data_IF_550856609087
#
_entry.id   IF_550856609087
#
_cell.length_a   1.000
_cell.length_b   1.000
_cell.length_c   1.000
_cell.angle_alpha   90.00
_cell.angle_beta   90.00
_cell.angle_gamma   90.00
#
_symmetry.space_group_name_H-M   'P 1'
#
loop_
_entity.id
_entity.type
_entity.pdbx_description
1 polymer ?
#
# COMPACT_ATOMS: atom_id res chain seq x y z
N UNK A 1 16.88 17.23 -0.27
CA UNK A 1 16.44 17.43 -1.28
C UNK A 1 15.22 18.08 -1.83
N UNK A 2 14.99 19.03 -1.50
CA UNK A 2 13.76 19.63 -1.78
C UNK A 2 13.71 21.45 -2.17
N UNK A 3 14.27 20.86 -3.52
CA UNK A 3 15.65 22.54 -3.78
C UNK A 3 15.07 22.71 -5.29
N UNK A 4 14.30 21.95 -6.34
CA UNK A 4 14.18 22.42 -7.72
C UNK A 4 13.53 22.78 -8.33
N UNK A 5 11.91 22.67 -7.89
CA UNK A 5 10.63 22.91 -7.71
C UNK A 5 9.91 24.42 -7.31
N UNK A 6 10.62 25.32 -7.75
CA UNK A 6 10.04 26.92 -7.18
C UNK A 6 10.50 28.01 -8.55
N UNK A 7 10.64 27.77 -10.03
CA UNK A 7 10.17 29.40 -10.41
C UNK A 7 9.57 28.67 -11.78
N UNK A 8 7.73 28.97 -11.41
CA UNK A 8 6.84 29.41 -12.55
C UNK A 8 6.12 30.76 -12.20
N UNK A 9 5.53 31.67 -12.35
CA UNK A 9 4.88 32.77 -12.24
C UNK A 9 3.80 32.48 -12.58
N UNK A 10 2.89 32.84 -11.28
CA UNK A 10 1.62 33.13 -11.07
C UNK A 10 0.94 34.44 -10.95
N UNK A 11 0.43 34.98 -12.27
CA UNK A 11 -0.58 36.32 -12.07
C UNK A 11 -1.81 35.88 -11.34
N UNK A 12 -2.53 36.89 -10.98
CA UNK A 12 -3.88 36.63 -10.05
C UNK A 12 -4.83 36.96 -10.88
N UNK A 13 -5.60 35.95 -10.98
CA UNK A 13 -7.26 35.96 -11.57
C UNK A 13 -8.45 35.97 -10.29
N UNK A 14 -8.75 37.20 -10.03
CA UNK A 14 -9.95 37.69 -8.64
C UNK A 14 -11.17 37.20 -9.36
N UNK A 15 -11.88 36.57 -8.10
CA UNK A 15 -13.03 36.84 -7.74
C UNK A 15 -14.37 37.03 -8.84
N UNK A 16 -15.42 35.95 -8.80
CA UNK A 16 -16.68 36.03 -9.07
C UNK A 16 -17.19 34.47 -8.94
N UNK A 17 -18.24 34.01 -9.03
CA UNK A 17 -19.48 34.73 -7.94
C UNK A 17 -20.25 33.49 -6.72
N UNK A 18 -20.63 33.99 -5.59
CA UNK A 18 -21.52 33.81 -5.60
C UNK A 18 -22.73 33.80 -5.80
N UNK A 19 -23.47 32.89 -5.42
CA UNK A 19 -24.96 33.16 -4.88
C UNK A 19 -25.86 31.89 -5.55
N UNK A 20 -26.84 31.58 -4.43
CA UNK A 20 -28.18 31.11 -4.76
C UNK A 20 -28.06 29.10 -4.89
N UNK A 21 -28.59 28.32 -3.87
CA UNK A 21 -29.51 28.01 -4.19
C UNK A 21 -30.20 27.18 -2.66
N UNK A 22 -31.39 27.44 -2.26
CA UNK A 22 -32.32 26.51 -1.01
C UNK A 22 -32.46 25.16 -0.98
N UNK A 23 -32.38 24.69 0.37
CA UNK A 23 -32.52 23.59 0.56
C UNK A 23 -34.33 23.18 0.25
N UNK A 24 -34.59 22.16 0.53
CA UNK A 24 -35.71 21.83 0.93
C UNK A 24 -35.47 20.06 1.64
N UNK A 25 -36.01 20.51 3.10
CA UNK A 25 -36.06 19.36 4.21
C UNK A 25 -37.10 17.98 3.51
N UNK A 26 -36.81 17.02 3.91
CA UNK A 26 -37.92 15.44 4.18
C UNK A 26 -37.04 14.54 4.29
N UNK A 27 -36.87 14.36 5.45
CA UNK A 27 -36.56 13.04 6.54
C UNK A 27 -38.28 11.87 6.13
N UNK A 28 -37.58 10.33 5.73
CA UNK A 28 -38.41 9.54 6.13
C UNK A 28 -38.51 8.74 6.96
N UNK A 29 -39.67 8.40 7.87
CA UNK A 29 -39.95 7.82 9.00
C UNK A 29 -39.41 5.91 8.89
N UNK A 30 -39.35 5.80 10.12
CA UNK A 30 -38.80 4.55 10.12
C UNK A 30 -39.45 4.13 10.94
N UNK A 31 -40.73 3.10 10.59
CA UNK A 31 -41.59 2.27 11.55
C UNK A 31 -42.21 1.32 10.84
N UNK A 32 -41.31 0.19 10.56
CA UNK A 32 -42.41 -1.23 10.65
C UNK A 32 -41.20 -2.42 10.83
N UNK A 33 -41.38 -3.06 12.32
CA UNK A 33 -40.99 -4.34 12.61
C UNK A 33 -41.66 -4.86 12.22
N UNK A 34 -41.26 -6.29 11.41
CA UNK A 34 -41.55 -7.63 11.26
C UNK A 34 -40.41 -8.86 11.03
N UNK A 35 -40.14 -9.23 12.14
CA UNK A 35 -39.89 -10.93 11.73
C UNK A 35 -41.16 -11.88 11.27
N UNK A 36 -41.12 -12.98 11.29
CA UNK A 36 -39.80 -13.71 11.99
C UNK A 36 -39.05 -14.26 10.26
N UNK A 37 -38.20 -15.20 10.41
CA UNK A 37 -37.96 -16.67 10.71
C UNK A 37 -36.74 -17.60 10.13
N UNK A 38 -36.53 -18.52 11.45
CA UNK A 38 -35.14 -18.78 11.77
C UNK A 38 -34.65 -19.93 10.74
N UNK A 39 -33.26 -20.34 10.82
CA UNK A 39 -31.87 -21.24 10.01
C UNK A 39 -31.71 -21.19 8.69
N UNK A 40 -30.67 -19.91 9.14
CA UNK A 40 -29.58 -20.53 8.11
C UNK A 40 -28.32 -19.82 8.62
N UNK A 41 -27.01 -20.80 9.60
CA UNK A 41 -25.75 -20.17 9.60
C UNK A 41 -25.39 -19.22 8.40
N UNK A 42 -25.55 -18.27 8.91
CA UNK A 42 -24.02 -17.22 8.09
C UNK A 42 -22.67 -17.75 8.38
N UNK A 43 -22.15 -17.86 7.40
CA UNK A 43 -21.20 -18.16 7.32
C UNK A 43 -20.53 -16.59 7.18
N UNK A 44 -20.17 -15.97 8.29
CA UNK A 44 -19.80 -14.54 7.38
C UNK A 44 -18.75 -14.42 7.14
N UNK A 45 -18.27 -14.30 5.96
CA UNK A 45 -17.11 -14.09 5.39
C UNK A 45 -16.79 -12.88 5.95
N UNK A 46 -15.82 -12.96 6.30
CA UNK A 46 -14.95 -11.51 6.59
C UNK A 46 -14.98 -10.90 5.73
N UNK A 47 -15.70 -10.16 5.31
CA UNK A 47 -15.71 -9.01 4.05
C UNK A 47 -14.62 -7.96 4.48
N UNK A 48 -14.01 -7.16 3.30
CA UNK A 48 -12.73 -5.83 3.79
C UNK A 48 -14.14 -4.78 3.56
N UNK A 49 -13.84 -3.74 4.24
CA UNK A 49 -14.20 -2.70 3.47
C UNK A 49 -13.69 -2.08 2.71
N UNK A 50 -14.45 -2.12 1.68
CA UNK A 50 -14.45 -1.62 -0.03
C UNK A 50 -15.16 -0.55 0.11
N UNK A 51 -14.51 0.17 0.90
CA UNK A 51 -15.02 2.06 0.84
C UNK A 51 -13.93 2.97 1.45
N UNK A 52 -13.84 3.98 0.85
CA UNK A 52 -14.32 4.86 -0.34
C UNK A 52 -13.58 3.79 -1.80
N UNK A 53 -12.95 2.69 -1.63
CA UNK A 53 -12.17 1.95 -2.91
C UNK A 53 -12.84 0.81 -2.86
N UNK A 54 -13.52 0.22 -4.00
CA UNK A 54 -13.47 -1.05 -4.71
C UNK A 54 -12.76 -1.67 -5.37
N UNK A 55 -12.31 -3.04 -4.42
CA UNK A 55 -11.44 -3.99 -5.32
C UNK A 55 -11.73 -4.65 -6.55
N UNK A 56 -10.54 -4.80 -7.20
CA UNK A 56 -10.35 -5.04 -8.40
C UNK A 56 -10.65 -6.67 -8.79
N UNK A 57 -11.39 -6.91 -9.00
CA UNK A 57 -12.19 -8.40 -9.25
C UNK A 57 -11.99 -8.91 -10.60
N UNK A 58 -11.41 -8.11 -11.64
CA UNK A 58 -11.52 -8.69 -12.98
C UNK A 58 -10.76 -7.73 -13.52
N UNK A 59 -9.64 -8.66 -14.55
CA UNK A 59 -8.92 -7.79 -15.24
C UNK A 59 -9.70 -7.63 -17.03
N UNK A 60 -10.72 -8.84 -16.87
CA UNK A 60 -11.51 -8.64 -18.44
C UNK A 60 -12.63 -7.67 -18.41
N UNK A 61 -12.74 -6.76 -19.51
CA UNK A 61 -13.55 -5.92 -19.54
C UNK A 61 -15.07 -6.96 -19.84
N UNK A 62 -16.18 -6.32 -19.58
CA UNK A 62 -17.48 -7.10 -19.08
C UNK A 62 -17.92 -8.02 -20.43
N UNK A 63 -17.92 -9.36 -20.12
CA UNK A 63 -18.84 -9.54 -21.27
C UNK A 63 -18.62 -10.01 -22.65
N UNK A 64 -17.33 -9.38 -23.32
CA UNK A 64 -17.35 -9.84 -24.73
C UNK A 64 -16.00 -11.09 -25.23
N UNK A 65 -16.52 -12.15 -25.27
CA UNK A 65 -15.52 -13.44 -26.10
C UNK A 65 -15.48 -12.66 -27.47
N UNK A 66 -14.68 -11.74 -27.53
CA UNK A 66 -13.87 -11.43 -28.72
C UNK A 66 -13.10 -12.64 -29.47
N UNK A 67 -12.73 -13.32 -30.33
CA UNK A 67 -11.96 -14.03 -31.18
C UNK A 67 -10.30 -13.83 -30.64
N UNK A 68 -10.06 -12.44 -30.03
CA UNK A 68 -9.00 -12.01 -29.75
C UNK A 68 -8.66 -11.66 -28.20
N UNK A 69 -8.83 -13.54 -27.53
CA UNK A 69 -9.01 -13.66 -26.17
C UNK A 69 -7.25 -12.94 -25.79
N UNK A 70 -6.94 -12.25 -25.10
CA UNK A 70 -5.33 -11.89 -24.81
C UNK A 70 -5.03 -13.08 -24.31
N UNK A 71 -3.65 -13.07 -24.51
CA UNK A 71 -2.16 -13.88 -24.16
C UNK A 71 -2.30 -14.43 -22.78
N UNK A 72 -2.55 -15.87 -22.05
CA UNK A 72 -2.37 -16.27 -20.83
C UNK A 72 -1.42 -15.44 -20.20
N UNK A 73 -0.14 -14.83 -20.38
CA UNK A 73 0.88 -13.87 -19.91
C UNK A 73 0.68 -12.14 -19.88
N UNK A 74 -0.02 -12.01 -20.67
CA UNK A 74 -0.79 -10.83 -20.71
C UNK A 74 -2.00 -10.64 -19.81
N UNK A 75 -2.71 -11.45 -19.18
CA UNK A 75 -3.24 -11.23 -18.44
C UNK A 75 -2.60 -11.62 -17.43
N UNK A 76 -1.97 -12.84 -16.96
CA UNK A 76 -1.25 -12.64 -15.92
C UNK A 76 -0.31 -11.34 -15.47
N UNK A 77 0.39 -10.22 -15.71
CA UNK A 77 0.71 -9.18 -15.74
C UNK A 77 -0.58 -8.44 -15.63
N UNK A 78 -1.58 -8.04 -16.19
CA UNK A 78 -2.80 -7.63 -16.42
C UNK A 78 -3.35 -8.06 -14.12
N UNK A 79 -3.22 -8.60 -13.74
CA UNK A 79 -3.66 -9.77 -12.59
C UNK A 79 -2.38 -9.13 -11.51
N UNK A 80 -1.22 -9.07 -12.03
CA UNK A 80 -0.39 -8.71 -10.99
C UNK A 80 -0.25 -7.17 -10.79
N UNK A 81 -0.58 -6.32 -11.70
CA UNK A 81 -1.48 -5.33 -11.67
C UNK A 81 -2.11 -4.69 -10.55
N UNK A 82 -3.16 -5.41 -11.41
CA UNK A 82 -4.57 -5.09 -10.48
C UNK A 82 -4.07 -5.77 -8.67
N UNK A 83 -3.63 -6.92 -8.63
CA UNK A 83 -2.76 -7.11 -7.03
C UNK A 83 -2.37 -5.96 -6.51
N UNK A 84 -0.97 -5.28 -6.97
CA UNK A 84 -0.55 -3.89 -6.49
C UNK A 84 -1.63 -3.05 -6.71
N UNK A 85 -2.41 -2.82 -6.96
CA UNK A 85 -3.29 -1.75 -6.66
C UNK A 85 -4.29 -2.20 -5.73
N UNK A 86 -5.21 -3.32 -5.44
CA UNK A 86 -5.78 -3.97 -4.80
C UNK A 86 -4.69 -3.53 -3.13
N UNK A 87 -3.90 -3.42 -3.56
CA UNK A 87 -2.60 -3.64 -1.95
C UNK A 87 -3.02 -2.02 -1.49
N UNK A 88 -2.89 -1.19 -2.51
CA UNK A 88 -3.26 0.10 -2.38
C UNK A 88 -4.28 0.67 -1.60
N UNK A 89 -5.55 -0.32 -2.56
CA UNK A 89 -6.68 0.20 -2.08
C UNK A 89 -7.33 -0.50 -0.42
N UNK A 90 -6.72 -1.54 -0.06
CA UNK A 90 -7.06 -1.87 1.03
C UNK A 90 -6.41 -1.74 2.06
N UNK A 91 -5.01 -0.66 1.93
CA UNK A 91 -4.36 0.25 2.52
C UNK A 91 -5.14 1.51 2.97
N UNK A 92 -5.88 2.26 1.60
CA UNK A 92 -6.75 3.61 2.00
C UNK A 92 -8.05 3.03 2.87
N UNK A 93 -8.61 1.97 2.21
CA UNK A 93 -10.05 1.51 3.33
C UNK A 93 -9.95 1.06 4.58
N UNK A 94 -8.25 0.61 5.31
CA UNK A 94 -8.25 0.45 6.53
C UNK A 94 -7.96 1.81 6.80
N UNK A 95 -7.00 2.55 6.46
CA UNK A 95 -7.06 3.69 7.38
C UNK A 95 -8.41 4.68 7.17
N UNK A 96 -8.96 4.67 6.07
CA UNK A 96 -10.39 5.32 6.43
C UNK A 96 -11.26 4.68 7.12
N UNK A 97 -11.26 3.51 7.71
CA UNK A 97 -12.44 2.72 8.32
C UNK A 97 -11.81 2.49 9.86
N UNK A 98 -10.65 2.82 9.96
CA UNK A 98 -9.95 2.65 11.37
C UNK A 98 -9.60 4.40 11.98
N UNK A 99 -9.75 5.39 10.85
CA UNK A 99 -9.32 6.29 11.65
C UNK A 99 -10.26 6.71 12.47
N UNK A 100 -11.90 6.52 12.55
CA UNK A 100 -12.42 7.14 13.67
C UNK A 100 -12.04 6.26 14.68
N UNK A 101 -11.54 5.50 15.19
CA UNK A 101 -11.06 4.28 16.52
C UNK A 101 -9.90 5.36 16.90
N UNK A 102 -9.07 5.84 16.38
CA UNK A 102 -8.27 6.72 17.01
C UNK A 102 -8.64 7.92 17.67
N UNK A 103 -8.31 8.08 18.97
CA UNK A 103 -8.91 9.35 19.75
C UNK A 103 -8.55 10.42 19.11
N UNK A 104 -9.53 11.64 19.05
CA UNK A 104 -9.55 13.08 18.90
C UNK A 104 -8.73 13.47 19.96
N UNK A 105 -8.39 15.10 19.92
CA UNK A 105 -8.46 15.86 21.57
C UNK A 105 -6.86 15.34 21.94
N UNK A 106 -6.10 14.80 21.29
CA UNK A 106 -4.91 14.40 21.90
C UNK A 106 -4.70 13.32 23.28
N UNK A 107 -5.78 12.47 23.09
CA UNK A 107 -5.45 11.70 24.10
C UNK A 107 -4.55 10.30 24.48
N UNK A 108 -4.66 10.16 22.85
CA UNK A 108 -3.30 9.01 22.77
C UNK A 108 -2.56 9.64 21.57
N UNK A 109 -1.55 10.09 21.72
CA UNK A 109 -0.76 10.93 20.44
C UNK A 109 -0.34 9.53 19.98
N UNK A 110 0.34 8.60 20.66
CA UNK A 110 1.01 7.40 19.90
C UNK A 110 0.19 6.47 18.91
N UNK A 111 -1.44 6.21 19.07
CA UNK A 111 -2.23 5.60 18.23
C UNK A 111 -2.22 6.94 17.12
N UNK A 112 -2.35 8.37 17.38
CA UNK A 112 -2.40 9.16 16.31
C UNK A 112 -1.09 8.82 15.14
N UNK A 113 -0.16 8.91 15.90
CA UNK A 113 1.15 8.94 15.07
C UNK A 113 1.76 7.20 14.21
N UNK A 114 1.00 6.60 14.94
CA UNK A 114 0.95 5.19 14.28
C UNK A 114 0.23 5.57 13.00
N UNK A 115 -0.79 5.13 13.08
CA UNK A 115 -2.38 5.72 11.80
C UNK A 115 -1.31 6.71 11.14
N UNK A 116 -1.07 7.73 11.28
CA UNK A 116 -0.63 8.61 10.19
C UNK A 116 1.29 7.85 10.01
N UNK A 117 1.76 7.06 10.30
CA UNK A 117 2.64 6.67 10.05
C UNK A 117 2.59 5.50 9.09
N UNK A 118 1.32 4.83 9.52
CA UNK A 118 1.03 3.61 8.24
C UNK A 118 0.45 4.54 7.07
N UNK A 119 -0.19 5.34 6.95
CA UNK A 119 -1.07 6.47 6.13
C UNK A 119 0.64 6.89 5.16
N UNK A 120 1.70 7.86 6.01
CA UNK A 120 2.37 7.68 4.93
C UNK A 120 3.39 7.31 4.35
N UNK A 121 3.44 5.79 4.78
CA UNK A 121 4.09 4.55 4.05
C UNK A 121 2.89 4.36 2.56
N UNK A 122 1.16 4.00 2.98
CA UNK A 122 0.74 3.85 2.15
C UNK A 122 0.74 4.90 0.78
N UNK A 123 0.85 6.32 0.94
CA UNK A 123 1.06 7.34 0.20
C UNK A 123 2.94 6.97 -0.68
N UNK A 124 4.25 6.85 0.14
CA UNK A 124 4.97 6.56 -0.43
C UNK A 124 5.09 5.07 -1.33
N UNK A 125 4.14 4.78 -0.90
CA UNK A 125 3.99 3.19 -1.91
C UNK A 125 3.00 3.64 -3.26
N UNK A 126 2.40 4.16 -3.00
CA UNK A 126 1.66 5.26 -4.57
C UNK A 126 2.36 5.31 -5.24
N UNK A 127 2.93 6.64 -4.63
CA UNK A 127 3.89 7.13 -5.28
C UNK A 127 5.03 6.78 -5.98
N UNK A 128 5.63 5.95 -5.52
CA UNK A 128 6.84 5.01 -6.05
C UNK A 128 6.00 4.18 -6.96
N UNK A 129 5.17 3.47 -7.18
CA UNK A 129 4.33 3.09 -8.14
C UNK A 129 4.16 3.59 -9.05
N UNK A 130 3.30 4.58 -9.11
CA UNK A 130 3.43 5.85 -10.26
C UNK A 130 4.81 6.44 -10.97
N UNK A 131 5.57 6.45 -10.38
CA UNK A 131 6.71 6.71 -10.50
C UNK A 131 7.55 5.88 -11.28
N UNK A 132 8.16 4.91 -10.97
CA UNK A 132 8.07 4.05 -11.77
C UNK A 132 7.31 3.56 -12.69
N UNK A 133 6.25 3.56 -13.01
CA UNK A 133 5.52 3.91 -14.35
C UNK A 133 5.96 4.57 -15.17
N UNK A 134 6.02 5.70 -15.05
CA UNK A 134 6.33 7.32 -15.69
C UNK A 134 7.77 7.08 -16.15
N UNK A 135 8.74 6.32 -15.07
CA UNK A 135 9.86 6.80 -15.48
C UNK A 135 10.57 5.28 -16.11
N UNK A 136 10.07 4.05 -16.26
CA UNK A 136 10.47 3.14 -16.50
C UNK A 136 9.24 1.99 -17.47
N UNK A 137 8.01 1.95 -16.82
CA UNK A 137 7.11 1.15 -17.36
C UNK A 137 6.75 1.47 -18.85
N UNK A 138 6.13 2.78 -18.71
CA UNK A 138 5.30 3.71 -19.83
C UNK A 138 6.38 4.30 -20.83
N UNK A 139 7.41 4.58 -20.58
CA UNK A 139 8.45 4.55 -21.81
C UNK A 139 8.80 3.64 -22.25
N UNK A 140 9.40 2.43 -21.70
CA UNK A 140 9.37 1.39 -22.43
C UNK A 140 8.59 0.56 -22.71
N UNK A 141 7.36 0.29 -22.94
CA UNK A 141 6.04 0.41 -23.75
C UNK A 141 5.85 0.84 -24.93
N UNK A 142 5.94 2.61 -25.00
CA UNK A 142 5.68 2.99 -26.08
C UNK A 142 7.46 3.13 -26.90
N UNK A 143 8.42 2.84 -26.50
CA UNK A 143 9.38 2.52 -27.14
C UNK A 143 9.11 1.20 -28.12
N UNK A 144 8.97 0.12 -27.34
CA UNK A 144 8.73 -1.24 -28.06
C UNK A 144 7.50 -1.58 -29.16
N UNK A 145 6.31 -0.36 -28.90
CA UNK A 145 5.18 -0.05 -29.81
C UNK A 145 5.43 1.07 -31.06
N UNK A 146 7.08 1.71 -30.75
CA UNK A 146 7.19 2.34 -31.42
C UNK A 146 6.02 3.72 -31.85
N UNK A 147 5.93 3.84 -30.61
CA UNK A 147 4.17 4.69 -30.29
C UNK A 147 4.17 5.74 -28.96
N UNK A 148 5.28 6.79 -29.34
CA UNK A 148 5.21 7.38 -28.32
C UNK A 148 3.95 8.50 -27.40
N UNK A 149 3.62 8.56 -26.64
CA UNK A 149 2.40 9.03 -25.93
C UNK A 149 1.39 7.85 -25.71
N UNK A 150 1.55 6.84 -26.06
CA UNK A 150 0.17 5.75 -26.18
C UNK A 150 -0.16 5.64 -24.44
N UNK A 151 0.95 5.91 -23.29
CA UNK A 151 0.53 6.01 -22.50
C UNK A 151 0.23 7.11 -21.55
N UNK A 152 -0.05 8.10 -22.18
CA UNK A 152 -0.08 9.61 -21.97
C UNK A 152 -1.87 9.71 -21.25
N UNK A 153 -2.70 8.93 -21.73
CA UNK A 153 -3.76 8.50 -20.85
C UNK A 153 -3.43 8.43 -19.04
N UNK A 154 -2.98 7.38 -18.86
CA UNK A 154 -2.19 7.50 -17.11
C UNK A 154 -1.87 8.32 -17.08
N UNK A 155 -0.71 8.66 -17.44
CA UNK A 155 -0.18 9.94 -16.85
C UNK A 155 -1.04 11.00 -16.62
N UNK A 156 -1.95 11.15 -18.02
CA UNK A 156 -2.70 12.59 -17.22
C UNK A 156 -3.97 12.14 -15.82
N UNK A 157 -4.14 10.59 -16.11
CA UNK A 157 -4.98 10.46 -14.67
C UNK A 157 -4.17 10.03 -13.43
N UNK A 158 -2.83 10.18 -13.72
CA UNK A 158 -1.89 10.66 -12.31
C UNK A 158 -1.73 11.68 -11.87
N UNK A 159 -1.75 12.70 -12.80
CA UNK A 159 -2.03 14.42 -12.34
C UNK A 159 -3.39 14.84 -12.27
N UNK A 160 -4.59 13.79 -12.50
CA UNK A 160 -5.56 13.97 -11.65
C UNK A 160 -6.02 13.82 -10.70
N UNK A 161 -5.21 13.03 -9.67
CA UNK A 161 -5.11 13.12 -8.39
C UNK A 161 -3.86 13.84 -7.52
N UNK A 162 -3.16 14.15 -8.09
CA UNK A 162 -1.81 14.84 -7.42
C UNK A 162 -1.58 15.37 -6.62
N UNK A 163 -2.35 16.75 -6.62
CA UNK A 163 -2.66 17.68 -5.97
C UNK A 163 -3.72 17.17 -4.33
N UNK A 164 -4.67 16.21 -4.67
CA UNK A 164 -4.85 15.44 -3.52
C UNK A 164 -4.11 14.44 -2.69
N UNK A 165 -3.51 13.74 -3.39
CA UNK A 165 -2.55 13.03 -2.74
C UNK A 165 -1.14 14.31 -2.47
N UNK A 166 -0.79 15.25 -2.67
CA UNK A 166 -0.04 16.05 -1.60
C UNK A 166 -0.92 16.90 -1.11
N UNK A 167 -1.80 16.82 -0.60
CA UNK A 167 -2.63 17.66 0.35
C UNK A 167 -2.77 16.54 1.20
N UNK A 168 -3.07 15.53 1.20
CA UNK A 168 -2.78 14.13 2.12
C UNK A 168 -1.69 14.18 2.73
N UNK A 169 -0.33 13.95 1.72
CA UNK A 169 0.74 13.75 2.09
C UNK A 169 1.65 15.65 3.61
N UNK A 170 1.05 16.59 3.06
CA UNK A 170 1.44 17.45 3.77
C UNK A 170 0.64 17.45 5.05
N UNK A 171 -0.71 17.45 5.32
CA UNK A 171 -1.40 17.05 6.47
C UNK A 171 -0.71 15.98 7.51
N UNK A 172 -0.27 14.77 6.58
CA UNK A 172 0.46 13.58 7.59
C UNK A 172 1.62 14.34 8.12
N UNK A 173 2.37 14.80 7.43
CA UNK A 173 3.76 15.49 7.58
C UNK A 173 3.73 16.37 8.92
N UNK A 174 2.71 17.08 8.90
CA UNK A 174 2.27 18.14 9.83
C UNK A 174 1.92 17.78 11.19
N UNK A 175 1.07 16.85 11.07
CA UNK A 175 0.80 15.97 12.07
C UNK A 175 1.90 15.27 12.64
N UNK A 176 2.51 14.61 11.96
CA UNK A 176 4.27 13.99 12.57
C UNK A 176 4.90 14.73 13.17
N UNK A 177 4.76 16.25 12.28
CA UNK A 177 5.65 17.17 13.08
C UNK A 177 5.29 17.65 14.01
N UNK A 178 4.02 17.65 14.38
CA UNK A 178 3.73 18.35 15.90
C UNK A 178 3.45 16.98 17.09
N UNK A 179 3.78 15.85 16.23
CA UNK A 179 3.66 14.99 17.65
C UNK A 179 5.28 14.32 18.01
N UNK A 180 5.95 14.82 16.80
CA UNK A 180 7.96 14.38 17.50
C UNK A 180 8.82 16.18 17.85
N UNK A 181 7.86 16.86 17.98
CA UNK A 181 8.06 18.14 18.26
C UNK A 181 8.98 18.78 17.41
N UNK A 182 9.50 18.15 15.93
CA UNK A 182 10.41 18.61 14.60
C UNK A 182 9.07 19.58 13.94
N UNK A 183 10.20 20.56 13.48
CA UNK A 183 9.59 21.44 12.31
C UNK A 183 9.21 22.89 13.36
N UNK A 184 8.64 23.87 12.42
CA UNK A 184 8.55 25.09 12.70
C UNK A 184 7.27 24.84 14.04
N UNK A 185 7.25 26.31 15.06
CA UNK A 185 6.75 26.04 16.29
C UNK A 185 5.53 26.63 16.23
N UNK A 186 5.70 27.79 15.17
CA UNK A 186 4.14 28.35 14.85
C UNK A 186 2.92 27.48 14.62
N UNK A 187 3.37 26.05 13.08
CA UNK A 187 2.60 25.48 12.27
C UNK A 187 2.04 24.64 13.22
N UNK A 188 3.14 23.73 14.44
CA UNK A 188 2.61 22.91 15.17
C UNK A 188 1.44 23.18 15.86
N UNK A 189 1.27 24.58 16.65
CA UNK A 189 0.07 24.76 17.78
C UNK A 189 -1.12 24.56 17.53
N UNK A 190 -1.52 24.58 16.24
CA UNK A 190 -2.88 24.18 16.00
C UNK A 190 -3.18 23.27 15.28
N UNK A 191 -2.16 22.27 15.24
CA UNK A 191 -2.62 21.05 14.76
C UNK A 191 -3.06 20.15 15.85
N UNK A 192 -4.54 19.56 15.91
CA UNK A 192 -5.19 18.46 16.40
C UNK A 192 -5.36 17.84 15.57
N UNK A 193 -5.28 15.70 15.63
CA UNK A 193 -6.08 14.86 15.11
C UNK A 193 -7.63 15.06 15.25
N UNK A 194 -8.60 15.12 13.68
CA UNK A 194 -9.51 15.27 13.43
C UNK A 194 -9.88 13.69 12.33
N UNK A 195 -9.98 12.78 12.91
CA UNK A 195 -11.00 11.40 12.05
C UNK A 195 -11.45 12.01 10.95
N UNK A 196 -12.14 12.89 10.58
CA UNK A 196 -13.06 13.48 9.79
C UNK A 196 -11.87 14.43 8.58
N UNK A 197 -11.11 14.86 9.13
CA UNK A 197 -10.17 15.77 8.34
C UNK A 197 -9.24 14.66 7.30
N UNK A 198 -8.45 13.60 8.17
CA UNK A 198 -8.25 12.50 7.51
C UNK A 198 -9.02 11.67 6.34
N UNK A 199 -9.76 11.59 6.73
CA UNK A 199 -11.43 10.77 5.92
C UNK A 199 -11.72 11.95 4.53
N UNK A 200 -11.77 13.14 4.92
CA UNK A 200 -12.18 14.03 3.73
C UNK A 200 -11.11 14.20 2.46
N UNK A 201 -9.48 14.14 3.48
CA UNK A 201 -8.31 13.82 2.47
C UNK A 201 -8.74 12.58 1.38
N UNK A 202 -9.03 11.56 2.21
CA UNK A 202 -8.79 10.29 1.02
C UNK A 202 -10.46 10.49 0.38
N UNK A 203 -10.77 11.14 0.38
CA UNK A 203 -12.32 11.06 0.22
C UNK A 203 -12.11 11.87 -1.66
N UNK A 204 -10.82 13.14 -1.24
CA UNK A 204 -10.68 13.80 -2.75
C UNK A 204 -9.42 13.08 -3.45
N UNK A 205 -9.03 11.78 -3.31
CA UNK A 205 -8.64 10.74 -4.15
C UNK A 205 -9.64 9.45 -4.90
N UNK A 206 -10.68 9.50 -3.89
CA UNK A 206 -11.82 8.24 -4.31
C UNK A 206 -11.94 8.15 -5.44
N UNK A 207 -12.18 8.73 -6.48
CA UNK A 207 -12.98 8.93 -8.07
C UNK A 207 -11.52 9.35 -8.84
N UNK A 208 -10.67 9.97 -8.63
CA UNK A 208 -9.75 10.29 -9.46
C UNK A 208 -8.96 8.78 -9.28
N UNK A 209 -8.75 8.51 -8.01
CA UNK A 209 -8.00 7.10 -7.77
C UNK A 209 -8.39 5.98 -8.57
N UNK A 210 -9.25 6.22 -8.31
CA UNK A 210 -10.18 4.60 -8.23
C UNK A 210 -10.83 4.46 -10.04
N UNK A 211 -10.76 5.36 -10.45
CA UNK A 211 -11.09 5.89 -11.96
C UNK A 211 -9.35 4.88 -12.28
N UNK A 212 -8.13 6.18 -12.17
CA UNK A 212 -7.10 5.04 -13.17
C UNK A 212 -6.55 4.33 -12.59
N UNK A 213 -6.69 3.57 -11.51
CA UNK A 213 -6.01 2.32 -11.49
C UNK A 213 -7.46 1.05 -12.33
N UNK A 214 -8.78 1.73 -11.93
CA UNK A 214 -9.25 0.46 -12.80
C UNK A 214 -9.23 0.26 -14.30
N UNK A 215 -8.95 1.53 -14.50
CA UNK A 215 -9.05 1.96 -16.44
C UNK A 215 -7.36 1.21 -16.44
N UNK A 216 -6.37 1.45 -16.41
CA UNK A 216 -5.03 1.13 -16.67
C UNK A 216 -4.99 -0.30 -16.65
N UNK A 217 -5.90 -1.69 -15.84
CA UNK A 217 -6.12 -2.95 -16.33
C UNK A 217 -6.41 -3.43 -17.37
N UNK A 218 -7.42 -3.09 -18.31
CA UNK A 218 -7.68 -3.35 -19.23
C UNK A 218 -7.15 -2.63 -20.41
N UNK A 219 -6.74 -1.32 -20.22
CA UNK A 219 -5.54 -0.80 -21.19
C UNK A 219 -3.93 -1.64 -21.24
N UNK A 220 -3.65 -2.77 -20.26
CA UNK A 220 -2.38 -2.97 -20.25
C UNK A 220 -2.86 -4.57 -21.15
N UNK A 221 -4.25 -5.13 -21.09
CA UNK A 221 -4.66 -6.20 -22.10
C UNK A 221 -4.40 -5.49 -23.40
N UNK A 222 -4.82 -4.72 -23.98
CA UNK A 222 -4.51 -3.58 -25.41
C UNK A 222 -3.56 -3.82 -25.76
N UNK A 223 -2.45 -2.99 -24.19
CA UNK A 223 -1.03 -2.92 -24.78
C UNK A 223 -0.37 -4.06 -24.90
N UNK A 224 -0.02 -5.54 -24.37
CA UNK A 224 -0.15 -6.60 -24.32
C UNK A 224 -0.67 -7.09 -25.75
N UNK A 225 -1.49 -7.11 -26.64
CA UNK A 225 -1.78 -7.55 -28.18
C UNK A 225 -1.24 -6.46 -28.62
N UNK A 226 -0.87 -5.38 -28.65
CA UNK A 226 -0.12 -4.70 -29.58
C UNK A 226 1.81 -5.06 -29.50
N UNK A 227 2.21 -4.82 -28.40
CA UNK A 227 3.46 -5.25 -28.08
C UNK A 227 4.36 -6.57 -27.86
N UNK A 228 3.61 -7.49 -28.01
CA UNK A 228 3.31 -9.09 -27.64
C UNK A 228 3.71 -8.85 -25.96
N UNK A 229 3.17 -10.08 -25.61
CA UNK A 229 3.20 -10.42 -24.10
C UNK A 229 4.28 -10.78 -23.33
N UNK A 230 5.55 -11.20 -23.85
CA UNK A 230 6.90 -11.50 -23.43
C UNK A 230 7.23 -10.09 -23.10
N UNK A 231 7.06 -8.81 -24.32
CA UNK A 231 7.74 -7.47 -24.55
C UNK A 231 6.94 -7.37 -23.16
N UNK A 232 5.65 -7.15 -22.79
CA UNK A 232 4.96 -6.45 -21.78
C UNK A 232 5.49 -7.29 -20.46
N UNK A 233 5.76 -8.51 -20.12
CA UNK A 233 5.95 -9.08 -19.42
C UNK A 233 7.61 -8.75 -18.44
N UNK A 234 8.72 -8.34 -19.76
CA UNK A 234 9.61 -7.59 -19.71
C UNK A 234 9.44 -6.05 -19.55
N UNK A 235 8.85 -5.25 -19.62
CA UNK A 235 8.61 -3.59 -19.14
C UNK A 235 7.72 -4.22 -17.93
N UNK A 236 7.60 -4.85 -17.58
CA UNK A 236 6.05 -5.25 -16.48
C UNK A 236 7.44 -5.53 -14.88
N UNK A 237 8.60 -6.45 -15.72
CA UNK A 237 9.72 -7.09 -14.61
C UNK A 237 10.23 -5.81 -14.44
N UNK A 238 10.90 -5.02 -15.49
CA UNK A 238 11.45 -3.86 -15.45
C UNK A 238 11.09 -2.60 -13.94
N UNK A 239 9.83 -2.64 -14.07
CA UNK A 239 8.52 -1.52 -13.59
C UNK A 239 9.17 -2.34 -11.95
N UNK A 240 9.15 -3.37 -11.83
CA UNK A 240 9.39 -4.48 -10.38
C UNK A 240 10.65 -4.38 -9.75
N UNK A 241 11.90 -4.34 -10.54
CA UNK A 241 12.53 -4.27 -10.22
C UNK A 241 13.01 -2.86 -9.78
N UNK A 242 12.43 -1.42 -10.45
CA UNK A 242 12.86 -0.12 -10.18
C UNK A 242 12.04 -0.03 -8.89
N UNK A 243 11.05 -0.42 -8.97
CA UNK A 243 10.20 -0.29 -7.34
C UNK A 243 10.83 -0.93 -6.02
N UNK A 244 11.35 -2.48 -6.41
CA UNK A 244 12.09 -2.84 -5.33
C UNK A 244 13.77 -2.06 -5.28
N UNK A 245 14.04 -1.88 -5.73
CA UNK A 245 15.59 -0.91 -5.96
C UNK A 245 15.39 0.66 -5.09
N UNK A 246 13.85 1.36 -5.78
CA UNK A 246 13.95 2.37 -4.73
C UNK A 246 13.14 2.61 -3.40
N UNK A 247 12.89 1.39 -2.78
CA UNK A 247 11.91 1.40 -1.81
C UNK A 247 12.51 0.97 -0.58
N UNK A 248 12.38 1.46 0.70
CA UNK A 248 12.68 1.29 2.37
C UNK A 248 12.04 -0.48 2.09
N UNK A 249 12.84 -1.13 2.57
CA UNK A 249 12.49 -3.16 3.12
C UNK A 249 12.01 -2.67 4.18
N UNK A 250 12.12 -1.51 4.78
CA UNK A 250 11.39 -1.66 5.94
C UNK A 250 9.95 -0.75 6.74
N UNK A 251 9.79 -0.41 5.31
CA UNK A 251 8.47 0.61 5.00
C UNK A 251 7.49 -0.04 4.35
N UNK A 252 8.20 -0.41 3.36
CA UNK A 252 6.92 -0.88 2.12
C UNK A 252 6.91 -2.51 2.48
N UNK A 253 8.13 -3.24 2.90
CA UNK A 253 7.86 -4.80 2.74
C UNK A 253 6.84 -5.19 3.85
N UNK A 254 6.13 -4.86 4.90
CA UNK A 254 5.56 -5.17 5.83
C UNK A 254 4.24 -4.12 5.37
N UNK A 255 3.94 -2.94 4.75
CA UNK A 255 2.88 -2.76 4.28
C UNK A 255 2.23 -3.80 3.04
N UNK A 256 2.78 -3.95 2.36
CA UNK A 256 2.44 -4.87 1.51
C UNK A 256 2.41 -6.35 1.76
N UNK A 257 3.29 -6.57 2.80
CA UNK A 257 2.44 -7.92 3.04
C UNK A 257 1.07 -7.88 4.27
N UNK A 258 1.27 -7.09 4.86
CA UNK A 258 -0.12 -6.76 5.79
C UNK A 258 -1.15 -6.01 5.02
N UNK A 259 -1.29 -6.00 3.78
CA UNK A 259 -2.12 -5.71 2.73
C UNK A 259 -2.67 -6.76 1.68
N UNK A 260 -2.16 -7.97 1.68
CA UNK A 260 -2.78 -8.73 0.62
C UNK A 260 -3.77 -9.90 1.52
N UNK A 261 -4.63 -10.52 0.71
CA UNK A 261 -5.58 -11.33 1.22
C UNK A 261 -5.51 -12.37 0.76
N UNK A 262 -4.99 -13.51 0.95
CA UNK A 262 -4.72 -14.63 0.50
C UNK A 262 -6.37 -15.42 -0.22
N UNK A 263 -7.31 -15.42 0.21
CA UNK A 263 -8.40 -15.61 -0.02
C UNK A 263 -8.87 -15.25 -1.24
N UNK A 264 -8.84 -14.04 -1.18
CA UNK A 264 -8.85 -12.97 -2.41
C UNK A 264 -8.52 -13.67 -3.72
N UNK A 265 -9.42 -13.53 -4.58
CA UNK A 265 -9.78 -14.27 -6.00
C UNK A 265 -9.87 -12.81 -7.07
N UNK A 266 -8.94 -12.84 -7.88
CA UNK A 266 -9.28 -12.37 -9.57
C UNK A 266 -9.21 -13.05 -10.21
N UNK A 267 -10.32 -12.75 -11.40
CA UNK A 267 -11.26 -14.04 -11.93
C UNK A 267 -11.66 -15.17 -11.85
N UNK A 268 -11.72 -15.29 -10.46
CA UNK A 268 -12.22 -15.88 -9.30
C UNK A 268 -11.17 -17.13 -9.77
N UNK A 269 -9.81 -16.89 -9.97
CA UNK A 269 -8.29 -17.24 -9.36
C UNK A 269 -7.42 -16.93 -8.49
N UNK A 270 -7.40 -18.16 -7.39
CA UNK A 270 -6.24 -17.60 -6.48
C UNK A 270 -4.60 -17.11 -7.13
N UNK A 271 -4.36 -16.09 -6.72
CA UNK A 271 -3.14 -16.02 -7.38
C UNK A 271 -2.22 -15.29 -6.31
N UNK A 272 -1.17 -16.20 -5.79
CA UNK A 272 0.30 -16.07 -5.08
C UNK A 272 1.02 -14.31 -5.11
N UNK A 273 0.57 -13.59 -4.67
CA UNK A 273 0.98 -12.00 -4.19
C UNK A 273 0.79 -11.91 -2.70
N UNK A 274 2.38 -11.06 -2.79
CA UNK A 274 3.49 -10.88 -3.70
C UNK A 274 4.36 -12.41 -3.83
N UNK A 275 5.10 -12.45 -5.08
CA UNK A 275 5.92 -13.51 -5.00
C UNK A 275 7.30 -13.34 -4.27
N UNK A 276 7.09 -13.87 -2.95
CA UNK A 276 7.95 -14.36 -2.16
C UNK A 276 9.17 -15.31 -2.91
N UNK A 277 10.65 -14.69 -2.69
CA UNK A 277 11.86 -16.08 -3.09
C UNK A 277 11.76 -17.17 -2.40
N UNK A 278 11.27 -16.93 -1.18
CA UNK A 278 11.74 -17.84 -0.11
C UNK A 278 10.21 -17.95 0.80
N UNK A 279 9.67 -19.08 0.86
CA UNK A 279 8.15 -19.00 2.06
C UNK A 279 8.42 -18.97 3.07
N UNK A 280 9.63 -18.70 4.21
CA UNK A 280 9.90 -18.20 4.99
C UNK A 280 10.12 -16.37 5.28
N UNK A 281 9.77 -15.87 4.27
CA UNK A 281 10.14 -14.11 4.23
C UNK A 281 8.73 -13.81 5.18
N UNK A 282 7.13 -14.31 5.22
CA UNK A 282 6.96 -13.56 6.40
C UNK A 282 6.93 -13.02 8.13
N UNK A 283 8.11 -14.69 8.12
CA UNK A 283 8.64 -15.04 9.50
C UNK A 283 9.66 -13.40 9.89
N UNK A 284 10.60 -13.40 8.61
CA UNK A 284 11.24 -12.48 8.76
C UNK A 284 10.72 -10.83 8.55
N UNK A 285 9.75 -10.76 8.44
CA UNK A 285 8.93 -9.51 8.24
C UNK A 285 8.29 -9.40 9.09
N UNK A 286 7.39 -10.05 9.92
CA UNK A 286 6.84 -9.90 11.84
C UNK A 286 7.62 -9.85 12.85
N UNK A 287 8.88 -10.59 12.57
CA UNK A 287 9.82 -10.69 13.41
C UNK A 287 11.25 -9.72 13.60
N UNK A 288 11.66 -9.44 12.17
CA UNK A 288 12.85 -8.22 12.24
C UNK A 288 12.60 -7.05 11.75
N UNK A 289 11.96 -7.23 10.59
CA UNK A 289 11.46 -6.14 9.63
C UNK A 289 10.50 -4.92 10.32
N UNK A 290 9.37 -5.30 10.91
CA UNK A 290 8.06 -4.79 11.12
C UNK A 290 8.27 -4.09 12.45
N UNK A 291 9.69 -4.77 13.37
CA UNK A 291 9.94 -3.98 14.51
C UNK A 291 10.06 -2.49 14.80
N UNK A 292 10.81 -1.95 13.78
CA UNK A 292 11.30 -0.52 13.48
C UNK A 292 9.49 0.60 13.41
N UNK A 293 8.82 -0.25 13.28
CA UNK A 293 7.37 0.38 12.81
C UNK A 293 6.15 -0.37 13.50
N UNK A 294 6.20 -1.12 14.59
CA UNK A 294 5.40 -2.09 15.46
C UNK A 294 3.85 -1.57 15.13
N UNK A 295 3.95 -0.18 15.71
CA UNK A 295 3.05 0.59 16.36
C UNK A 295 2.25 1.06 14.99
N UNK A 296 2.25 1.33 13.85
CA UNK A 296 1.76 1.34 12.30
C UNK A 296 1.44 -0.05 11.93
N UNK A 297 1.91 -1.42 12.01
CA UNK A 297 1.19 -2.25 11.73
C UNK A 297 0.31 -2.98 12.04
N UNK A 298 -0.55 -2.42 13.19
CA UNK A 298 -1.88 -2.26 13.34
C UNK A 298 -2.73 -1.65 12.99
N UNK A 299 -2.77 -1.02 11.43
CA UNK A 299 -3.75 -0.51 11.01
C UNK A 299 -3.75 -1.31 9.62
N UNK A 300 -2.61 -2.54 9.37
CA UNK A 300 -2.73 -3.71 8.55
C UNK A 300 -3.74 -4.11 8.66
N UNK A 301 -5.05 -4.27 7.36
CA UNK A 301 -5.99 -5.13 7.23
C UNK A 301 -5.73 -6.74 7.24
N UNK A 302 -4.78 -7.22 7.38
CA UNK A 302 -4.09 -8.92 7.27
C UNK A 302 -2.71 -8.81 8.41
N UNK A 303 -2.64 -10.03 8.57
CA UNK A 303 -1.59 -10.68 8.90
C UNK A 303 -0.66 -10.56 8.01
N UNK A 304 0.44 -10.64 7.86
CA UNK A 304 1.54 -10.57 7.12
C UNK A 304 2.01 -11.83 6.41
N UNK A 305 1.03 -13.12 6.91
CA UNK A 305 0.96 -13.95 5.74
C UNK A 305 -0.18 -14.07 5.49
N UNK A 306 -0.83 -12.69 5.01
CA UNK A 306 -1.92 -12.60 4.04
C UNK A 306 -3.45 -13.13 4.65
N UNK A 307 -3.64 -13.11 6.05
CA UNK A 307 -5.01 -13.41 6.67
C UNK A 307 -5.50 -12.63 6.65
N UNK A 308 -6.82 -12.82 6.65
CA UNK A 308 -7.76 -10.83 6.81
C UNK A 308 -8.38 -11.39 8.03
N UNK A 309 -7.90 -10.03 8.88
CA UNK A 309 -8.30 -9.31 9.94
C UNK A 309 -9.76 -9.23 9.94
N UNK A 310 -10.56 -9.97 11.07
CA UNK A 310 -12.29 -9.92 10.71
C UNK A 310 -12.83 -8.27 11.30
N UNK A 311 -13.96 -8.27 10.88
CA UNK A 311 -14.95 -7.24 11.25
C UNK A 311 -14.61 -6.71 12.30
N UNK A 312 -14.70 -7.62 13.29
CA UNK A 312 -14.24 -7.12 14.96
C UNK A 312 -12.82 -6.15 14.99
N UNK A 313 -12.04 -6.26 14.25
CA UNK A 313 -11.07 -5.36 13.87
C UNK A 313 -11.11 -3.80 13.63
N UNK A 314 -12.33 -3.44 13.15
CA UNK A 314 -13.46 -2.21 12.64
C UNK A 314 -14.20 -1.81 13.60
N UNK A 315 -14.21 -2.53 14.06
CA UNK A 315 -15.32 -2.05 15.28
C UNK A 315 -15.21 -1.98 16.62
N UNK A 316 -15.52 -0.79 17.22
CA UNK A 316 -15.28 0.22 18.41
C UNK A 316 -15.12 -0.52 19.91
N UNK A 317 -15.54 -1.86 19.83
CA UNK A 317 -15.81 -2.44 20.89
C UNK A 317 -14.08 -3.20 21.34
N UNK A 318 -13.02 -3.35 20.19
CA UNK A 318 -11.49 -2.95 20.72
C UNK A 318 -11.05 -2.26 21.49
N UNK A 319 -10.78 -1.88 22.62
CA UNK A 319 -9.35 -1.07 22.39
C UNK A 319 -8.77 -1.91 22.01
N UNK A 320 -7.89 -0.71 21.09
CA UNK A 320 -7.04 -1.11 20.33
C UNK A 320 -6.07 -1.48 21.15
N UNK A 321 -5.85 -2.64 21.49
CA UNK A 321 -4.65 -3.26 22.63
C UNK A 321 -3.56 -3.28 22.09
N UNK A 322 -2.63 -2.44 22.47
CA UNK A 322 -1.14 -2.70 22.32
C UNK A 322 -1.17 -4.10 22.40
N UNK A 323 -1.94 -5.37 22.52
CA UNK A 323 -1.54 -6.62 22.33
C UNK A 323 -0.26 -7.13 21.37
N UNK A 324 0.68 -6.76 21.52
CA UNK A 324 1.77 -7.66 21.57
C UNK A 324 1.27 -9.15 20.18
N UNK A 325 1.05 -8.95 19.07
CA UNK A 325 0.73 -9.51 17.68
C UNK A 325 2.04 -9.24 17.52
N UNK A 326 2.75 -8.44 17.56
CA UNK A 326 4.09 -7.95 16.67
C UNK A 326 5.47 -8.19 17.53
N UNK A 327 4.99 -8.32 19.11
CA UNK A 327 5.65 -7.66 20.03
C UNK A 327 6.02 -7.68 21.67
N UNK A 328 5.83 -9.20 22.31
CA UNK A 328 6.79 -10.01 23.08
C UNK A 328 7.20 -11.50 23.02
N UNK A 329 8.06 -10.65 23.86
CA UNK A 329 8.86 -12.50 23.57
C UNK A 329 8.72 -13.14 24.89
N UNK A 330 8.02 -14.50 24.26
CA UNK A 330 9.06 -15.63 25.48
C UNK A 330 10.12 -16.06 25.23
N UNK A 331 11.74 -16.04 25.62
CA UNK A 331 12.43 -16.30 25.46
C UNK A 331 13.05 -17.43 25.08
N UNK A 332 12.93 -17.43 23.53
CA UNK A 332 13.34 -18.51 23.02
C UNK A 332 14.97 -18.71 22.45
N UNK A 333 15.39 -19.48 22.95
CA UNK A 333 17.53 -19.44 22.89
C UNK A 333 17.56 -18.29 22.10
N UNK A 334 18.49 -17.54 23.10
CA UNK A 334 19.49 -17.14 21.60
C UNK A 334 20.47 -16.96 20.78
N UNK A 335 20.68 -18.85 20.37
CA UNK A 335 20.86 -19.31 19.68
C UNK A 335 20.37 -19.34 17.97
N UNK A 336 19.13 -19.33 18.12
CA UNK A 336 18.35 -19.06 16.97
C UNK A 336 18.21 -17.79 16.49
N UNK A 337 18.27 -16.87 16.94
CA UNK A 337 17.94 -15.00 16.86
C UNK A 337 19.65 -15.05 16.14
N UNK A 338 20.68 -15.38 16.84
CA UNK A 338 21.77 -15.14 16.38
C UNK A 338 22.37 -15.84 14.93
N UNK A 339 21.92 -16.64 14.59
CA UNK A 339 21.99 -17.53 13.41
C UNK A 339 21.42 -16.90 12.06
N UNK A 340 20.06 -16.17 12.49
CA UNK A 340 19.08 -15.69 11.67
C UNK A 340 19.91 -14.54 11.47
N UNK A 341 19.97 -13.71 12.16
CA UNK A 341 20.69 -12.19 12.34
C UNK A 341 22.27 -12.42 10.77
N UNK A 342 23.03 -13.61 11.11
CA UNK A 342 23.90 -13.89 10.63
C UNK A 342 23.67 -14.13 8.85
N UNK A 343 22.64 -15.06 8.64
CA UNK A 343 22.32 -15.35 7.34
C UNK A 343 21.64 -13.93 7.23
N UNK A 344 20.40 -13.28 7.69
CA UNK A 344 20.11 -11.95 6.91
C UNK A 344 21.24 -10.83 6.94
N UNK A 345 22.01 -10.84 7.60
CA UNK A 345 23.66 -10.05 7.43
C UNK A 345 23.76 -10.29 5.99
N UNK A 346 23.80 -11.61 5.61
CA UNK A 346 24.87 -12.18 4.57
C UNK A 346 24.19 -11.86 2.88
N UNK A 347 23.04 -11.99 3.48
CA UNK A 347 22.12 -11.94 2.19
C UNK A 347 21.59 -10.47 1.71
N UNK A 348 21.60 -9.85 2.55
CA UNK A 348 21.58 -8.38 2.43
C UNK A 348 22.93 -8.22 2.05
N UNK A 349 24.11 -8.72 2.19
CA UNK A 349 25.86 -8.13 1.10
C UNK A 349 25.52 -8.59 0.13
N UNK A 350 24.76 -9.52 -0.06
CA UNK A 350 24.95 -10.93 -1.48
C UNK A 350 24.01 -10.52 -2.79
N UNK A 351 22.38 -10.10 -1.85
CA UNK A 351 21.66 -9.39 -2.68
C UNK A 351 21.79 -8.04 -3.41
N UNK A 352 22.49 -7.33 -2.68
CA UNK A 352 22.54 -5.43 -3.11
C UNK A 352 23.65 -5.41 -4.86
N UNK A 353 23.61 -5.81 -5.83
CA UNK A 353 24.74 -5.45 -6.72
C UNK A 353 25.48 -3.97 -6.87
N UNK A 354 25.76 -3.69 -5.53
CA UNK A 354 26.38 -2.33 -4.97
C UNK A 354 27.96 -2.87 -5.25
N UNK A 355 29.01 -2.39 -6.15
CA UNK A 355 30.16 -2.49 -6.43
C UNK A 355 30.87 -2.83 -4.97
N UNK A 356 31.79 -3.88 -4.97
CA UNK A 356 32.54 -4.48 -3.65
C UNK A 356 33.47 -2.69 -3.22
N UNK A 357 33.12 -3.08 -1.62
CA UNK A 357 34.21 -2.20 -1.27
C UNK A 357 35.15 -3.29 -0.80
N UNK A 358 36.65 -2.96 -1.40
CA UNK A 358 37.60 -3.59 -1.52
C UNK A 358 38.20 -2.99 0.35
N UNK A 359 37.93 -4.25 1.56
CA UNK A 359 38.05 -4.50 2.49
C UNK A 359 38.99 -5.99 2.82
N UNK A 360 40.24 -6.40 3.24
CA UNK A 360 40.78 -7.21 2.91
C UNK A 360 39.93 -8.34 4.27
N UNK A 361 39.50 -9.46 3.41
CA UNK A 361 38.81 -10.49 4.58
C UNK A 361 39.84 -11.19 4.69
N UNK A 362 40.68 -11.00 5.64
CA UNK A 362 41.87 -11.89 6.05
C UNK A 362 41.82 -12.15 7.52
N UNK A 363 41.21 -13.09 8.17
CA UNK A 363 41.85 -13.61 9.51
C UNK A 363 40.65 -13.71 10.23
N UNK A 364 38.73 -14.27 9.79
CA UNK A 364 37.91 -14.08 10.34
C UNK A 364 37.34 -15.94 10.40
N UNK A 365 37.39 -16.61 9.36
CA UNK A 365 37.32 -17.43 8.81
C UNK A 365 37.25 -19.09 9.65
N UNK A 366 38.79 -19.19 10.30
CA UNK A 366 38.99 -20.11 10.89
C UNK A 366 38.89 -20.49 12.70
N UNK A 367 37.53 -20.20 13.29
CA UNK A 367 37.45 -20.30 14.31
C UNK A 367 35.85 -21.10 14.63
N UNK A 368 35.19 -21.14 13.59
CA UNK A 368 33.46 -21.81 13.95
C UNK A 368 33.19 -23.55 13.73
N UNK A 369 34.86 -24.08 13.46
CA UNK A 369 34.95 -25.55 13.50
C UNK A 369 35.35 -25.86 14.46
N UNK A 370 35.92 -25.33 14.87
CA UNK A 370 36.06 -26.34 16.08
C UNK A 370 35.95 -26.78 17.60
N UNK A 371 34.44 -26.24 17.61
CA UNK A 371 33.49 -26.44 18.94
C UNK A 371 32.52 -27.91 18.84
N UNK A 372 32.45 -28.53 17.87
CA UNK A 372 31.52 -29.92 17.61
C UNK A 372 32.70 -31.08 17.20
N UNK A 373 33.26 -31.44 18.94
CA UNK A 373 34.28 -32.24 18.64
C UNK A 373 34.99 -32.67 20.01
N UNK A 374 34.36 -33.01 21.14
CA UNK A 374 34.94 -33.73 22.16
C UNK A 374 34.14 -33.22 23.42
N UNK A 375 33.52 -34.88 24.10
CA UNK A 375 32.87 -35.43 24.81
C UNK A 375 31.50 -34.51 25.89
#
# INVERSE_FOLDING_TARGET
MLHLWNQAELLPLTSKMAQHLQTPSSRPDYSSIHSPDTGKESSTTRQWPENPFTLIRTVHPTNEASDTSPDAKTIHVARLMALTHNTIFRALNAIYAQSSLVPSGGSDPQAVKDLLTFTKFTMAFLQNHHKCEELVFFPMLEAQASRPGMMSVDVEQHKAFEDSLHDLEVYVALGLESLTGKGDKARKAEWEFKPQDLRFKIDALAEPLSKHLHDEIPRLLEVGKLVGPDTLETCYTALHDEAEGTTDAFEIGPLVLGCQDRTFKIDNQEIQFPVLPFSWAPYLVQHIVARKHAGAWRFCPSTFFGEPKGTEWFSLNGTITSSNEYGENKRSSGRFALVLFIVVAALVFVGFGGKRPEFPVGHWFHGLFSLVGSK
#
